data_IF_427556697872
#
_entry.id   IF_427556697872
#
_cell.length_a   1.000
_cell.length_b   1.000
_cell.length_c   1.000
_cell.angle_alpha   90.00
_cell.angle_beta   90.00
_cell.angle_gamma   90.00
#
_symmetry.space_group_name_H-M   'P 1'
#
loop_
_entity.id
_entity.type
_entity.pdbx_description
1 polymer ?
#
# COMPACT_ATOMS: atom_id res chain seq x y z
N UNK A 1 -14.74 -5.21 1.59
CA UNK A 1 -14.27 -4.03 1.41
C UNK A 1 -13.75 -4.07 -0.15
N UNK A 2 -14.07 -3.33 -1.17
CA UNK A 2 -13.34 -3.62 -2.60
C UNK A 2 -13.02 -2.16 -2.76
N UNK A 3 -11.35 -2.01 -3.20
CA UNK A 3 -11.10 -1.00 -4.22
C UNK A 3 -9.85 -1.23 -5.07
N UNK A 4 -9.47 -0.34 -5.48
CA UNK A 4 -8.13 -0.61 -6.72
C UNK A 4 -6.95 -1.00 -5.76
N UNK A 5 -6.25 -1.42 -6.20
CA UNK A 5 -4.64 -1.78 -5.40
C UNK A 5 -3.53 -0.63 -6.11
N UNK A 6 -3.37 0.52 -5.53
CA UNK A 6 -2.58 1.06 -5.83
C UNK A 6 -1.37 1.39 -5.40
N UNK A 7 -0.60 0.45 -4.77
CA UNK A 7 0.24 0.09 -4.13
C UNK A 7 0.80 -0.99 -2.95
N UNK A 8 2.10 -1.59 -3.34
CA UNK A 8 2.13 -2.87 -2.98
C UNK A 8 3.79 -3.15 -2.20
N UNK A 9 4.20 -3.56 -1.35
CA UNK A 9 5.49 -3.81 -0.87
C UNK A 9 5.57 -5.36 -1.46
N UNK A 10 7.05 -5.46 -1.02
CA UNK A 10 7.58 -6.78 -1.26
C UNK A 10 7.28 -7.84 -0.12
N UNK A 11 7.28 -8.90 -0.68
CA UNK A 11 7.10 -10.38 0.80
C UNK A 11 8.40 -10.17 1.40
N UNK A 12 8.10 -10.18 3.27
CA UNK A 12 9.53 -10.13 3.48
C UNK A 12 9.18 -10.93 4.77
N UNK A 13 10.29 -11.86 5.23
CA UNK A 13 10.68 -13.08 6.39
C UNK A 13 10.66 -12.04 7.66
N UNK A 14 10.65 -12.66 8.80
CA UNK A 14 11.00 -12.05 10.14
C UNK A 14 11.05 -13.48 10.73
N UNK A 15 11.85 -13.91 11.78
CA UNK A 15 12.18 -14.52 12.73
C UNK A 15 10.40 -14.45 13.93
N UNK A 16 10.16 -15.80 13.71
CA UNK A 16 8.61 -15.56 15.00
C UNK A 16 9.10 -15.49 15.94
N UNK A 17 8.76 -14.42 17.08
CA UNK A 17 9.51 -14.46 18.25
C UNK A 17 8.71 -15.51 19.18
N UNK A 18 7.19 -15.65 18.77
CA UNK A 18 6.28 -16.36 19.93
C UNK A 18 6.33 -18.03 19.13
N UNK A 19 7.10 -18.53 18.38
CA UNK A 19 7.41 -19.72 17.79
C UNK A 19 9.36 -20.00 17.67
N UNK A 20 9.82 -20.00 18.16
CA UNK A 20 11.75 -20.01 18.22
C UNK A 20 11.91 -21.44 17.20
N UNK A 21 12.85 -21.01 16.18
CA UNK A 21 13.17 -21.31 15.53
C UNK A 21 12.22 -21.65 13.91
N UNK A 22 11.35 -20.60 14.01
CA UNK A 22 10.69 -20.63 12.59
C UNK A 22 10.35 -18.93 12.17
N UNK A 23 9.81 -18.83 11.24
CA UNK A 23 9.80 -17.14 10.31
C UNK A 23 8.45 -17.39 10.29
N UNK A 24 7.75 -15.97 10.05
CA UNK A 24 6.58 -15.33 9.49
C UNK A 24 6.82 -14.38 8.63
N UNK A 25 5.93 -14.68 8.08
CA UNK A 25 5.87 -13.67 6.08
C UNK A 25 4.73 -12.68 6.17
N UNK A 26 5.64 -11.52 5.51
CA UNK A 26 4.10 -10.38 5.83
C UNK A 26 4.46 -9.44 4.47
N UNK A 27 3.40 -9.01 3.72
CA UNK A 27 3.67 -8.14 2.80
C UNK A 27 2.37 -7.01 3.18
N UNK A 28 2.23 -5.56 2.70
CA UNK A 28 1.05 -5.12 2.91
C UNK A 28 1.00 -4.57 1.10
N UNK A 29 -0.48 -3.78 0.99
CA UNK A 29 -0.44 -3.46 0.34
C UNK A 29 -1.96 -2.04 0.49
N UNK A 30 -2.09 -1.05 -0.50
CA UNK A 30 -3.08 0.34 -0.15
C UNK A 30 -4.07 0.06 -1.83
N UNK A 31 -5.37 0.33 -0.69
CA UNK A 31 -6.46 0.15 -1.68
C UNK A 31 -7.27 1.41 -1.40
N UNK A 32 -7.40 1.74 -2.70
CA UNK A 32 -8.57 3.10 -3.04
C UNK A 32 -9.91 2.63 -3.31
N UNK A 33 -10.84 3.46 -2.75
CA UNK A 33 -12.16 3.00 -3.07
C UNK A 33 -12.90 4.49 -3.51
N UNK A 34 -12.07 5.72 -3.12
CA UNK A 34 -12.80 7.04 -3.57
C UNK A 34 -11.72 7.98 -4.17
N UNK A 35 -11.81 8.88 -4.27
CA UNK A 35 -10.99 10.12 -4.63
C UNK A 35 -10.30 10.33 -3.79
N UNK A 36 -10.87 10.57 -2.49
CA UNK A 36 -10.11 11.43 -1.16
C UNK A 36 -9.60 10.18 -0.28
N UNK A 37 -10.02 8.54 -0.18
CA UNK A 37 -9.97 7.86 0.56
C UNK A 37 -9.17 6.40 0.09
N UNK A 38 -8.51 6.13 0.63
CA UNK A 38 -7.74 4.96 0.31
C UNK A 38 -7.00 4.72 2.24
N UNK A 39 -7.09 3.39 2.04
CA UNK A 39 -6.36 2.06 3.08
C UNK A 39 -5.39 1.35 2.88
N UNK A 40 -4.49 1.39 4.02
CA UNK A 40 -3.25 0.14 4.21
C UNK A 40 -4.08 -0.96 4.32
N UNK A 41 -3.48 -2.21 4.08
CA UNK A 41 -3.68 -3.28 3.87
C UNK A 41 -2.63 -4.23 4.72
N UNK A 42 -2.77 -5.21 5.82
CA UNK A 42 -1.50 -5.70 5.73
C UNK A 42 -1.74 -7.54 6.65
N UNK A 43 -1.19 -8.11 5.87
CA UNK A 43 -1.05 -9.66 5.91
C UNK A 43 0.29 -10.02 6.64
N UNK A 44 -0.28 -11.19 7.54
CA UNK A 44 0.80 -11.85 8.29
C UNK A 44 0.28 -13.24 8.54
N UNK A 45 1.99 -14.16 8.07
CA UNK A 45 1.11 -15.36 7.74
C UNK A 45 2.08 -16.30 7.73
N UNK A 46 1.84 -17.39 7.12
CA UNK A 46 2.82 -18.66 6.51
C UNK A 46 3.60 -17.79 5.12
N UNK A 47 5.03 -17.96 5.18
CA UNK A 47 5.65 -18.15 3.76
C UNK A 47 4.71 -18.42 2.75
N UNK A 48 4.29 -19.54 2.31
CA UNK A 48 3.49 -19.80 0.93
C UNK A 48 2.78 -19.37 1.08
N UNK A 49 1.59 -19.01 1.81
CA UNK A 49 0.43 -18.09 2.15
C UNK A 49 0.26 -16.71 1.55
N UNK A 50 1.30 -16.12 1.76
CA UNK A 50 1.30 -14.44 1.88
C UNK A 50 2.50 -14.46 0.77
N UNK A 51 3.43 -15.43 0.03
CA UNK A 51 3.53 -15.31 -1.65
C UNK A 51 2.66 -15.56 -2.37
N UNK A 52 1.56 -16.58 -2.25
CA UNK A 52 0.59 -16.65 -2.89
C UNK A 52 -0.20 -15.88 -3.05
N UNK A 53 -0.73 -15.48 -1.52
CA UNK A 53 -1.51 -14.08 -1.91
C UNK A 53 -0.72 -12.37 -2.57
N UNK A 54 0.22 -12.69 -2.19
CA UNK A 54 0.93 -11.34 -3.10
C UNK A 54 0.98 -11.79 -4.24
N UNK A 55 1.28 -12.94 -5.10
CA UNK A 55 1.49 -13.18 -6.71
C UNK A 55 -0.29 -13.26 -7.18
N UNK A 56 -1.03 -13.43 -6.48
CA UNK A 56 -2.73 -13.26 -6.97
C UNK A 56 -3.47 -12.00 -7.48
N UNK A 57 -2.55 -11.32 -7.14
CA UNK A 57 -2.69 -9.52 -8.04
C UNK A 57 -1.87 -8.49 -7.96
N UNK A 58 -2.14 -7.21 -8.93
CA UNK A 58 -0.91 -7.13 -9.26
C UNK A 58 -1.74 -5.06 -9.00
N UNK A 59 -0.42 -4.23 -8.89
CA UNK A 59 -0.63 -2.61 -8.44
C UNK A 59 -1.75 -2.59 -9.61
N UNK A 60 -2.98 -1.65 -9.34
CA UNK A 60 -3.40 -1.73 -11.11
C UNK A 60 -5.09 -2.85 -10.56
N UNK A 61 -4.91 -3.21 -10.06
CA UNK A 61 -5.88 -4.70 -10.01
C UNK A 61 -7.35 -4.08 -8.62
N UNK A 62 -8.57 -4.14 -9.35
CA UNK A 62 -9.51 -4.47 -8.22
C UNK A 62 -9.76 -5.59 -7.59
N UNK A 63 -9.75 -5.25 -6.14
CA UNK A 63 -9.90 -6.80 -5.09
C UNK A 63 -11.03 -6.15 -4.18
N UNK A 64 -11.41 -7.29 -4.26
CA UNK A 64 -12.70 -7.60 -2.78
C UNK A 64 -12.02 -8.61 -1.36
N UNK A 65 -12.29 -8.01 -0.45
CA UNK A 65 -11.49 -8.27 0.49
C UNK A 65 -12.45 -8.39 1.49
N UNK A 66 -12.87 -9.55 1.53
CA UNK A 66 -13.88 -10.86 2.67
C UNK A 66 -13.36 -10.70 3.95
N UNK A 67 -13.93 -10.73 5.19
CA UNK A 67 -13.26 -10.76 6.66
C UNK A 67 -12.08 -10.23 6.59
N UNK A 68 -11.59 -8.90 6.81
CA UNK A 68 -10.75 -8.30 7.28
C UNK A 68 -10.89 -8.09 8.76
N UNK A 69 -9.83 -8.17 9.61
CA UNK A 69 -9.59 -7.51 11.01
C UNK A 69 -10.04 -5.83 10.60
N UNK A 70 -10.25 -4.68 11.58
CA UNK A 70 -10.35 -3.70 11.02
C UNK A 70 -9.74 -2.81 12.46
N UNK A 71 -8.29 -2.68 12.60
CA UNK A 71 -7.42 -1.88 13.26
C UNK A 71 -7.61 -0.45 13.89
N UNK A 72 -7.62 0.51 14.34
CA UNK A 72 -6.90 1.76 14.47
C UNK A 72 -5.71 1.61 13.99
N UNK A 73 -5.03 3.06 12.98
CA UNK A 73 -3.73 3.07 12.94
C UNK A 73 -3.60 4.29 14.18
N UNK A 74 -2.48 3.69 14.73
CA UNK A 74 -1.19 4.50 15.62
C UNK A 74 -0.08 4.92 14.71
N UNK A 75 -0.90 6.26 14.19
CA UNK A 75 -0.12 7.32 13.25
C UNK A 75 1.49 7.49 13.71
N UNK A 76 2.41 7.92 14.79
CA UNK A 76 3.17 8.35 15.26
C UNK A 76 4.52 7.33 15.12
N UNK A 77 3.86 5.64 14.94
CA UNK A 77 4.72 4.49 14.59
C UNK A 77 4.74 3.88 13.53
N UNK A 78 3.23 3.95 13.00
CA UNK A 78 3.12 3.17 11.97
C UNK A 78 3.83 4.24 10.29
N UNK A 79 3.47 5.48 10.15
CA UNK A 79 4.05 6.24 9.04
C UNK A 79 4.97 6.06 8.72
N UNK A 80 6.09 6.00 9.62
CA UNK A 80 7.56 5.69 9.25
C UNK A 80 8.00 4.14 8.29
N UNK A 81 7.25 3.53 8.61
CA UNK A 81 7.23 2.08 7.32
C UNK A 81 6.53 1.67 6.48
N UNK A 82 5.30 2.62 6.60
CA UNK A 82 3.89 1.83 5.67
C UNK A 82 3.75 3.49 4.61
N UNK A 83 3.33 3.35 3.85
CA UNK A 83 2.38 5.08 2.72
C UNK A 83 1.60 5.44 4.09
N UNK A 84 1.67 6.55 4.20
CA UNK A 84 0.43 7.64 4.80
C UNK A 84 -0.95 7.72 3.73
N UNK A 85 -1.66 7.43 4.69
CA UNK A 85 -2.92 6.92 4.26
C UNK A 85 -3.97 7.69 5.05
N UNK A 86 -5.04 8.67 4.15
CA UNK A 86 -5.85 9.20 4.84
C UNK A 86 -6.83 8.44 6.11
N UNK A 87 -7.21 7.28 5.92
CA UNK A 87 -7.77 6.11 6.81
C UNK A 87 -7.30 6.72 8.28
N UNK A 88 -8.26 6.66 9.13
CA UNK A 88 -7.29 6.51 11.09
C UNK A 88 -7.60 4.85 11.07
N UNK A 89 -8.08 4.05 10.25
CA UNK A 89 -7.89 2.61 10.11
C UNK A 89 -7.00 1.89 8.94
N UNK A 90 -6.46 0.55 9.84
CA UNK A 90 -5.80 -0.10 8.70
C UNK A 90 -6.74 -1.74 9.02
N UNK A 91 -6.62 -2.48 7.76
CA UNK A 91 -6.81 -3.70 7.31
C UNK A 91 -6.02 -4.86 7.75
N UNK A 92 -6.45 -5.80 8.57
CA UNK A 92 -5.29 -6.58 8.75
C UNK A 92 -6.10 -8.21 8.28
N UNK A 93 -5.24 -8.53 7.12
CA UNK A 93 -5.23 -10.03 6.81
C UNK A 93 -5.22 -11.75 7.98
N UNK A 94 -6.20 -12.38 7.54
CA UNK A 94 -5.75 -13.61 8.83
C UNK A 94 -6.10 -14.06 7.65
N UNK A 95 -4.88 -15.70 7.45
CA UNK A 95 -4.81 -16.72 6.44
C UNK A 95 -5.99 -17.45 6.59
N UNK A 96 -6.64 -17.54 7.96
CA UNK A 96 -7.59 -18.94 8.03
C UNK A 96 -8.82 -18.23 8.21
N UNK A 97 -9.11 -16.89 8.38
CA UNK A 97 -10.46 -16.13 8.16
C UNK A 97 -11.06 -14.74 6.93
N UNK A 98 -9.26 -13.99 6.19
CA UNK A 98 -9.55 -13.12 5.50
C UNK A 98 -9.58 -13.89 3.90
N UNK A 99 -10.41 -13.46 2.83
CA UNK A 99 -9.81 -13.77 1.57
C UNK A 99 -10.07 -12.47 0.66
N UNK A 100 -9.12 -12.46 0.08
CA UNK A 100 -8.90 -11.54 -1.14
C UNK A 100 -8.84 -12.04 -2.62
N UNK A 101 -10.64 -11.52 -3.45
CA UNK A 101 -10.10 -11.78 -4.99
C UNK A 101 -10.22 -10.98 -5.93
N UNK A 102 -9.94 -11.37 -6.94
CA UNK A 102 -9.73 -10.24 -7.53
C UNK A 102 -11.46 -10.05 -7.97
N UNK A 103 -11.90 -8.58 -8.25
CA UNK A 103 -13.33 -8.05 -8.52
C UNK A 103 -13.46 -8.78 -9.81
N UNK A 104 -15.09 -9.19 -10.17
CA UNK A 104 -15.19 -9.89 -11.36
C UNK A 104 -16.98 -8.91 -11.87
N UNK A 105 -16.60 -7.87 -11.14
CA UNK A 105 -17.75 -6.44 -11.72
C UNK A 105 -16.92 -5.48 -12.81
N UNK A 106 -17.47 -5.53 -14.55
CA UNK A 106 -16.64 -4.51 -14.69
C UNK A 106 -17.05 -3.14 -14.42
N UNK A 107 -18.60 -3.32 -14.18
CA UNK A 107 -18.79 -1.65 -14.17
C UNK A 107 -18.03 -1.20 -12.55
N UNK A 108 -18.03 -2.20 -12.15
CA UNK A 108 -17.23 -1.42 -10.77
C UNK A 108 -15.96 -0.94 -10.96
N UNK A 109 -15.05 -2.06 -11.76
CA UNK A 109 -13.85 -1.81 -11.99
C UNK A 109 -13.50 -0.60 -12.77
N UNK A 110 -14.68 -0.33 -13.65
CA UNK A 110 -14.25 0.87 -14.37
C UNK A 110 -14.24 2.07 -13.46
N UNK A 111 -15.15 2.60 -12.67
CA UNK A 111 -15.13 3.40 -11.39
C UNK A 111 -13.85 3.41 -10.87
N UNK A 112 -13.19 2.16 -10.16
CA UNK A 112 -12.17 2.03 -9.06
C UNK A 112 -10.84 2.66 -10.06
N UNK A 113 -11.18 1.95 -11.36
CA UNK A 113 -9.76 2.49 -12.07
C UNK A 113 -9.36 3.65 -12.50
N UNK A 114 -10.73 4.42 -12.60
CA UNK A 114 -10.55 5.84 -12.61
C UNK A 114 -9.82 6.66 -11.68
N UNK A 115 -9.44 5.96 -10.30
CA UNK A 115 -8.85 6.34 -9.35
C UNK A 115 -7.35 6.26 -9.22
N UNK A 116 -7.12 5.78 -10.19
CA UNK A 116 -5.37 5.59 -10.33
C UNK A 116 -4.85 6.49 -10.48
N UNK A 117 -5.12 7.21 -11.54
CA UNK A 117 -4.57 8.93 -11.99
C UNK A 117 -5.20 9.70 -11.13
N UNK A 118 -5.47 9.58 -9.67
CA UNK A 118 -5.39 11.01 -8.82
C UNK A 118 -4.00 10.80 -7.80
N UNK A 119 -3.77 11.79 -7.35
CA UNK A 119 -2.82 11.83 -6.62
C UNK A 119 -3.01 11.28 -5.73
N UNK A 120 -1.85 10.50 -4.47
CA UNK A 120 -2.01 10.32 -3.08
C UNK A 120 -1.99 11.15 -2.24
N UNK A 121 -1.07 12.51 -3.05
CA UNK A 121 -0.31 13.45 -1.85
C UNK A 121 -1.12 14.96 -2.08
N UNK A 122 -1.20 15.88 -1.14
CA UNK A 122 -1.02 17.42 -1.70
C UNK A 122 -0.48 18.15 -2.83
N UNK A 123 -1.02 18.24 -4.06
CA UNK A 123 -0.10 19.08 -5.28
C UNK A 123 0.98 19.94 -4.55
N UNK A 124 0.50 20.57 -3.22
CA UNK A 124 1.67 21.55 -2.81
C UNK A 124 3.07 21.33 -2.05
N UNK A 125 2.65 19.58 -1.54
CA UNK A 125 3.52 18.70 -1.38
C UNK A 125 4.80 17.97 -1.79
N UNK A 126 4.92 18.26 -3.43
CA UNK A 126 6.02 18.36 -4.26
C UNK A 126 7.05 19.30 -4.50
N UNK A 127 8.10 18.76 -4.57
CA UNK A 127 8.90 19.40 -4.47
C UNK A 127 9.62 19.79 -6.22
N UNK A 128 10.41 20.76 -7.13
CA UNK A 128 10.53 20.67 -8.21
C UNK A 128 11.85 20.09 -8.55
N UNK A 129 12.51 19.95 -9.88
CA UNK A 129 13.78 19.37 -9.91
C UNK A 129 14.40 20.72 -9.65
N UNK A 130 14.17 21.62 -10.08
CA UNK A 130 15.16 22.78 -10.03
C UNK A 130 15.05 23.39 -8.18
N UNK A 131 13.89 23.61 -7.68
CA UNK A 131 14.29 23.79 -6.17
C UNK A 131 14.92 22.67 -5.37
N UNK A 132 15.55 21.29 -5.80
CA UNK A 132 15.99 20.65 -5.32
C UNK A 132 17.54 20.99 -5.52
N UNK A 133 17.83 21.36 -6.71
CA UNK A 133 19.78 21.51 -7.19
C UNK A 133 19.30 22.78 -6.34
N UNK A 134 18.48 23.95 -5.99
CA UNK A 134 18.87 25.56 -5.23
C UNK A 134 19.04 25.09 -4.54
N UNK A 135 18.55 23.82 -3.14
CA UNK A 135 18.28 24.28 -1.89
C UNK A 135 19.34 22.62 -1.25
N UNK A 136 20.12 22.39 -2.39
CA UNK A 136 20.56 20.63 -2.24
C UNK A 136 20.93 20.56 -0.76
N UNK A 137 22.02 20.97 0.03
CA UNK A 137 22.57 20.86 1.43
C UNK A 137 21.76 21.06 2.37
N UNK A 138 20.49 22.19 2.55
CA UNK A 138 19.35 22.00 3.20
C UNK A 138 18.04 20.91 3.50
N UNK A 139 18.34 20.24 2.42
CA UNK A 139 17.31 19.21 2.11
C UNK A 139 18.01 17.90 2.38
N UNK A 140 18.99 18.05 2.83
CA UNK A 140 20.10 16.64 3.48
C UNK A 140 19.26 15.85 4.77
N UNK A 141 19.54 14.39 4.34
CA UNK A 141 18.14 13.68 5.68
C UNK A 141 16.86 13.84 5.14
N UNK A 142 16.42 14.60 3.96
CA UNK A 142 14.64 15.07 4.48
C UNK A 142 14.06 14.09 3.23
N UNK A 143 12.54 13.76 3.63
CA UNK A 143 11.72 12.66 2.44
C UNK A 143 11.57 14.04 1.83
N UNK A 144 11.13 13.96 0.28
CA UNK A 144 11.16 14.63 -0.36
C UNK A 144 9.68 14.40 -1.47
N UNK A 145 8.85 14.85 -1.70
CA UNK A 145 7.48 13.90 -3.12
C UNK A 145 8.06 14.74 -3.90
N UNK A 146 8.19 14.08 -5.25
CA UNK A 146 8.30 14.67 -6.88
C UNK A 146 7.12 13.99 -7.48
N UNK A 147 7.00 14.80 -8.52
CA UNK A 147 6.17 14.61 -9.48
C UNK A 147 6.83 15.18 -10.73
N UNK A 148 7.52 14.48 -11.87
CA UNK A 148 7.87 14.47 -12.73
C UNK A 148 7.37 13.41 -14.02
N UNK A 149 8.41 14.05 -15.20
CA UNK A 149 8.12 12.86 -16.26
C UNK A 149 8.94 12.22 -16.01
N UNK A 150 8.98 11.01 -16.61
CA UNK A 150 9.92 9.66 -17.01
C UNK A 150 10.76 10.00 -17.86
N UNK A 151 12.19 10.44 -18.52
CA UNK A 151 12.31 10.55 -19.81
C UNK A 151 13.18 9.48 -20.58
N UNK A 152 13.94 9.04 -19.34
CA UNK A 152 14.23 7.00 -20.76
C UNK A 152 14.46 6.84 -19.29
N UNK A 153 14.12 5.35 -19.08
CA UNK A 153 14.56 3.88 -18.30
C UNK A 153 15.41 3.07 -19.35
N UNK A 154 16.64 2.71 -18.89
CA UNK A 154 17.71 2.03 -18.90
C UNK A 154 17.71 0.96 -18.98
#
# INVERSE_FOLDING_TARGET
VIGVVIGKTDVRGFPDRKNIGSERYTFSFTIRDSPTYFINVHSWGREDYIRSLSQSFRVGDCVTIENPLVQSKEAEREEKFNPVTPSRYKLLLSENHSTVKMSSCYETDMKLLSLLHLPVKDPQDYYSLGDIIANGQSLDGRILNVLAAVMSVS
#
